data_IF_064770078784
#
_entry.id   IF_064770078784
#
_cell.length_a   1.000
_cell.length_b   1.000
_cell.length_c   1.000
_cell.angle_alpha   90.00
_cell.angle_beta   90.00
_cell.angle_gamma   90.00
#
_symmetry.space_group_name_H-M   'P 1'
#
loop_
_entity.id
_entity.type
_entity.pdbx_description
1 polymer ?
#
# COMPACT_ATOMS: atom_id res chain seq x y z
N UNK A 1 11.65 -9.06 -6.44
CA UNK A 1 13.09 -9.79 -6.79
C UNK A 1 13.64 -10.95 -7.44
N UNK A 2 12.50 -11.93 -7.79
CA UNK A 2 12.66 -13.36 -8.31
C UNK A 2 12.29 -12.55 -9.59
N UNK A 3 11.39 -11.65 -10.24
CA UNK A 3 10.97 -11.37 -11.94
C UNK A 3 11.99 -10.21 -11.75
N UNK A 4 11.98 -9.57 -10.75
CA UNK A 4 13.04 -8.31 -10.97
C UNK A 4 12.39 -7.01 -11.22
N UNK A 5 11.13 -7.22 -10.23
CA UNK A 5 10.09 -5.79 -10.59
C UNK A 5 10.94 -4.49 -9.92
N UNK A 6 10.61 -3.26 -10.27
CA UNK A 6 10.50 -1.88 -9.68
C UNK A 6 9.71 -1.75 -8.52
N UNK A 7 8.13 -2.09 -8.58
CA UNK A 7 7.25 -1.70 -7.40
C UNK A 7 6.31 -2.87 -7.85
N UNK A 8 5.89 -3.09 -6.34
CA UNK A 8 4.40 -3.95 -5.94
C UNK A 8 3.58 -2.78 -5.95
N UNK A 9 2.50 -3.26 -6.98
CA UNK A 9 1.43 -2.59 -7.26
C UNK A 9 0.46 -3.67 -6.18
N UNK A 10 -0.04 -2.89 -4.89
CA UNK A 10 -1.33 -3.73 -3.93
C UNK A 10 -2.24 -3.03 -4.26
N UNK A 11 -3.47 -3.70 -5.16
CA UNK A 11 -4.80 -3.71 -5.25
C UNK A 11 -5.67 -3.84 -4.06
N UNK A 12 -6.44 -2.80 -3.68
CA UNK A 12 -7.38 -3.08 -2.03
C UNK A 12 -8.83 -3.13 -2.88
N UNK A 13 -9.94 -3.53 -1.74
CA UNK A 13 -11.00 -3.75 -2.76
C UNK A 13 -12.23 -2.47 -0.87
N UNK A 14 -12.41 -1.61 -1.59
CA UNK A 14 -12.91 -0.60 -1.42
C UNK A 14 -12.15 0.45 -0.11
N UNK A 15 -10.74 0.26 -0.45
CA UNK A 15 -9.61 1.39 0.31
C UNK A 15 -8.88 1.57 -1.21
N UNK A 16 -8.68 2.90 -1.08
CA UNK A 16 -8.05 3.11 -2.79
C UNK A 16 -6.23 3.82 -1.55
N UNK A 17 -5.56 3.32 -0.52
CA UNK A 17 -4.46 3.59 0.23
C UNK A 17 -4.45 3.28 1.63
N UNK A 18 -3.13 3.56 2.13
CA UNK A 18 -2.85 3.04 3.90
C UNK A 18 -3.74 4.37 4.54
N UNK A 19 -4.58 3.87 5.34
CA UNK A 19 -5.08 4.43 6.62
C UNK A 19 -4.27 4.61 7.96
N UNK A 20 -4.65 5.04 9.09
CA UNK A 20 -4.50 4.89 10.59
C UNK A 20 -5.83 4.05 10.88
N UNK A 21 -6.19 3.91 10.38
CA UNK A 21 -7.50 3.19 10.87
C UNK A 21 -8.48 2.35 10.30
N UNK A 22 -9.29 1.52 10.17
CA UNK A 22 -9.88 1.05 9.15
C UNK A 22 -11.00 2.23 8.88
N UNK A 23 -11.19 2.64 7.64
CA UNK A 23 -12.12 3.84 6.73
C UNK A 23 -13.41 3.23 7.06
N UNK A 24 -13.46 2.03 6.90
CA UNK A 24 -15.07 1.77 7.40
C UNK A 24 -15.94 1.53 8.72
N UNK A 25 -14.89 1.67 9.57
CA UNK A 25 -15.18 1.19 11.50
C UNK A 25 -14.87 3.06 11.25
N UNK A 26 -14.09 3.64 10.96
CA UNK A 26 -13.68 4.89 11.70
C UNK A 26 -13.57 6.35 10.60
N UNK A 27 -14.75 7.25 10.65
CA UNK A 27 -14.97 7.85 9.41
C UNK A 27 -13.84 9.36 9.74
N UNK A 28 -12.83 8.76 10.87
CA UNK A 28 -12.23 9.87 11.26
C UNK A 28 -11.29 9.55 10.60
N UNK A 29 -10.58 8.44 9.71
CA UNK A 29 -9.77 7.68 8.88
C UNK A 29 -8.99 8.26 8.63
N UNK A 30 -7.25 8.67 8.84
CA UNK A 30 -6.24 9.41 8.35
C UNK A 30 -6.35 9.03 6.94
N UNK A 31 -5.89 9.17 5.63
CA UNK A 31 -4.93 8.62 4.57
C UNK A 31 -3.55 9.05 5.20
N UNK A 32 -2.46 8.29 4.67
CA UNK A 32 -1.23 8.75 4.39
C UNK A 32 -1.25 8.58 2.74
N UNK A 33 -0.73 9.65 2.53
CA UNK A 33 -0.11 9.74 0.86
C UNK A 33 1.49 9.12 0.84
N UNK A 34 2.18 9.45 1.91
CA UNK A 34 3.18 8.39 1.50
C UNK A 34 3.36 7.80 2.98
N UNK A 35 4.31 6.70 3.41
CA UNK A 35 4.56 6.17 4.37
C UNK A 35 5.87 5.14 4.41
N UNK A 36 7.18 5.59 5.45
CA UNK A 36 8.05 5.05 5.48
C UNK A 36 7.78 2.82 5.98
N UNK A 37 8.34 2.72 5.40
CA UNK A 37 8.56 1.07 6.07
C UNK A 37 8.53 1.00 7.75
N UNK A 38 9.44 1.42 7.91
CA UNK A 38 9.32 1.86 9.68
C UNK A 38 8.16 1.90 10.49
N UNK A 39 7.44 3.24 9.73
CA UNK A 39 6.40 3.64 9.98
C UNK A 39 5.07 2.85 10.07
N UNK A 40 4.74 1.87 9.29
CA UNK A 40 3.80 0.84 8.59
C UNK A 40 4.36 -0.77 9.88
N UNK A 41 5.34 -0.79 10.08
CA UNK A 41 5.62 -1.34 10.90
C UNK A 41 5.12 -1.23 12.39
N UNK A 42 6.03 0.05 12.61
CA UNK A 42 5.76 0.54 14.31
C UNK A 42 4.10 0.99 14.54
N UNK A 43 3.91 1.09 13.82
CA UNK A 43 1.66 1.37 14.10
C UNK A 43 0.80 0.60 13.66
N UNK A 44 1.94 -1.02 13.18
CA UNK A 44 1.20 -2.08 12.89
C UNK A 44 0.07 -1.80 11.95
N UNK A 45 0.25 -1.55 11.25
CA UNK A 45 -0.63 -1.31 9.68
C UNK A 45 -0.93 -1.93 9.51
N UNK A 46 -2.24 -2.82 9.21
CA UNK A 46 -2.18 -4.00 8.35
C UNK A 46 -2.97 -3.83 6.76
N UNK A 47 -1.91 -3.09 6.58
CA UNK A 47 -1.52 -3.14 4.62
C UNK A 47 -1.72 -4.52 3.89
N UNK A 48 -0.17 -4.93 4.73
CA UNK A 48 0.27 -7.03 4.17
C UNK A 48 0.92 -7.60 5.25
N UNK A 49 0.96 -8.64 5.24
CA UNK A 49 1.54 -9.32 6.28
C UNK A 49 3.15 -8.79 6.68
N UNK A 50 3.58 -8.60 7.92
CA UNK A 50 4.86 -8.06 8.14
C UNK A 50 6.02 -8.82 7.39
N UNK A 51 6.42 -10.21 7.34
CA UNK A 51 6.86 -10.54 6.34
C UNK A 51 7.37 -10.06 4.97
N UNK A 52 6.01 -9.77 4.31
CA UNK A 52 6.45 -9.36 2.92
C UNK A 52 6.44 -7.81 2.87
N UNK A 53 6.17 -7.23 3.35
CA UNK A 53 6.85 -5.73 4.32
C UNK A 53 8.22 -5.57 4.66
N UNK A 54 8.73 -6.41 5.29
CA UNK A 54 10.09 -6.51 5.21
C UNK A 54 10.85 -7.06 4.12
N UNK A 55 10.49 -7.78 3.44
CA UNK A 55 10.96 -8.30 2.06
C UNK A 55 11.03 -7.19 1.45
N UNK A 56 9.84 -6.51 0.87
CA UNK A 56 10.00 -5.10 0.78
C UNK A 56 10.79 -3.79 1.04
N UNK A 57 10.52 -3.80 1.88
CA UNK A 57 11.97 -2.90 2.77
C UNK A 57 12.97 -3.39 2.25
N UNK A 58 13.80 -4.89 2.49
CA UNK A 58 15.27 -5.05 2.46
C UNK A 58 15.49 -5.16 0.73
N UNK A 59 14.70 -5.12 0.12
CA UNK A 59 15.10 -5.10 -1.49
C UNK A 59 14.28 -3.51 -2.24
N UNK A 60 14.55 -2.77 -1.10
CA UNK A 60 13.81 -1.37 -2.03
C UNK A 60 12.81 -1.13 -2.73
N UNK A 61 11.84 -2.08 -2.42
CA UNK A 61 11.08 -2.07 -3.49
C UNK A 61 9.86 -1.37 -2.84
N UNK A 62 9.52 -0.42 -3.62
CA UNK A 62 7.96 0.37 -3.56
C UNK A 62 6.98 -0.38 -3.37
N UNK A 63 6.03 -0.07 -2.37
CA UNK A 63 4.59 -0.99 -2.47
C UNK A 63 3.88 0.74 -2.44
N UNK A 64 2.99 0.74 -3.77
CA UNK A 64 1.59 1.51 -4.05
C UNK A 64 0.56 0.78 -4.09
N UNK A 65 -0.05 1.61 -2.96
CA UNK A 65 -1.36 0.93 -2.42
C UNK A 65 -2.66 1.79 -3.01
N UNK A 66 -3.60 0.92 -3.66
CA UNK A 66 -4.74 1.50 -4.40
C UNK A 66 -5.88 0.62 -4.64
N UNK A 67 -7.06 1.21 -4.97
CA UNK A 67 -8.24 0.75 -5.15
C UNK A 67 -8.25 -0.03 -6.38
N UNK A 68 -8.35 -0.88 -6.45
CA UNK A 68 -8.38 -2.26 -7.59
C UNK A 68 -9.75 -1.87 -8.78
N UNK A 69 -10.84 -1.81 -7.58
CA UNK A 69 -12.12 -1.60 -8.74
C UNK A 69 -12.73 -0.37 -9.09
N UNK A 70 -12.03 0.85 -8.54
CA UNK A 70 -12.38 2.15 -9.40
C UNK A 70 -11.80 2.17 -11.08
N UNK A 71 -12.70 2.08 -11.83
CA UNK A 71 -12.80 2.29 -13.29
C UNK A 71 -11.15 3.13 -13.49
N UNK A 72 -9.75 2.35 -14.16
CA UNK A 72 -9.10 3.26 -14.96
C UNK A 72 -7.74 3.67 -14.01
N UNK A 73 -8.18 3.00 -12.38
CA UNK A 73 -7.26 2.87 -11.54
C UNK A 73 -5.89 1.95 -11.27
N UNK A 74 -5.63 0.97 -12.08
CA UNK A 74 -4.76 -0.22 -12.38
C UNK A 74 -3.80 1.03 -13.48
N UNK A 75 -4.38 1.05 -14.80
CA UNK A 75 -3.52 2.30 -15.55
C UNK A 75 -2.83 3.78 -14.91
N UNK A 76 -3.56 4.31 -13.99
CA UNK A 76 -3.27 5.12 -13.08
C UNK A 76 -2.03 4.62 -12.73
N UNK A 77 -2.01 3.45 -11.47
CA UNK A 77 -1.22 3.38 -11.03
C UNK A 77 0.23 2.98 -11.50
N UNK A 78 0.34 2.51 -12.27
CA UNK A 78 0.93 1.75 -13.39
C UNK A 78 1.86 3.16 -14.38
N UNK A 79 0.91 4.17 -14.25
CA UNK A 79 1.83 5.39 -14.77
C UNK A 79 2.32 6.79 -13.36
N UNK A 80 2.32 5.98 -12.69
CA UNK A 80 2.97 6.18 -11.16
C UNK A 80 1.45 7.71 -11.15
N UNK A 81 0.61 7.92 -10.99
CA UNK A 81 -0.45 8.74 -10.40
C UNK A 81 -1.07 8.74 -8.92
#
# INVERSE_FOLDING_TARGET
>A
LEIDAEALLMGKNGVDGVYDSDPKANPDAVKFDALGYGEVITRDLKVADMTAITLCRDNKLPILVFELLAAGNIARAVKGE
#
